data_IF_790645566332
#
_entry.id   IF_790645566332
#
_cell.length_a   1.000
_cell.length_b   1.000
_cell.length_c   1.000
_cell.angle_alpha   90.00
_cell.angle_beta   90.00
_cell.angle_gamma   90.00
#
_symmetry.space_group_name_H-M   'P 1'
#
loop_
_entity.id
_entity.type
_entity.pdbx_description
1 polymer ?
#
# COMPACT_ATOMS: atom_id res chain seq x y z
N UNK A 1 4.34 5.18 -11.00
CA UNK A 1 4.24 5.90 -9.72
C UNK A 1 3.29 5.27 -8.45
N UNK A 2 2.11 4.76 -8.96
CA UNK A 2 1.07 4.10 -7.90
C UNK A 2 1.75 2.69 -7.57
N UNK A 3 2.05 1.67 -7.81
CA UNK A 3 3.07 0.93 -7.20
C UNK A 3 4.01 1.08 -6.08
N UNK A 4 4.48 2.06 -6.05
CA UNK A 4 5.73 2.55 -5.25
C UNK A 4 4.55 3.13 -4.11
N UNK A 5 4.11 3.58 -4.23
CA UNK A 5 3.15 4.95 -3.43
C UNK A 5 2.72 3.62 -2.39
N UNK A 6 2.35 2.69 -3.23
CA UNK A 6 1.11 1.61 -2.71
C UNK A 6 2.04 0.18 -1.45
N UNK A 7 3.44 0.29 -1.92
CA UNK A 7 4.17 -0.29 -1.49
C UNK A 7 4.78 0.15 0.26
N UNK A 8 4.78 1.54 -0.16
CA UNK A 8 4.81 2.55 1.35
C UNK A 8 4.40 2.05 1.76
N UNK A 9 2.47 2.05 2.04
CA UNK A 9 1.76 2.21 3.26
C UNK A 9 1.29 0.86 3.34
N UNK A 10 1.72 0.04 2.41
CA UNK A 10 1.26 -1.61 2.67
C UNK A 10 1.42 -2.31 3.83
N UNK A 11 2.39 -2.32 4.26
CA UNK A 11 2.93 -2.84 5.59
C UNK A 11 1.81 -1.97 7.24
N UNK A 12 1.71 -1.00 7.05
CA UNK A 12 1.08 -0.08 7.99
C UNK A 12 -0.53 -0.74 7.74
N UNK A 13 -1.27 -0.67 6.60
CA UNK A 13 -2.16 -1.41 6.29
C UNK A 13 -2.71 -2.74 7.00
N UNK A 14 -1.78 -3.34 7.29
CA UNK A 14 -1.71 -4.64 7.56
C UNK A 14 -1.51 -4.30 9.44
N UNK A 15 -0.35 -3.42 9.51
CA UNK A 15 -0.27 -3.43 11.03
C UNK A 15 -1.78 -2.27 11.80
N UNK A 16 -2.02 -1.78 10.78
CA UNK A 16 -3.31 -0.99 11.56
C UNK A 16 -4.39 -2.58 11.80
N UNK A 17 -4.43 -3.36 11.12
CA UNK A 17 -5.71 -4.46 11.47
C UNK A 17 -5.12 -5.30 12.55
N UNK A 18 -4.00 -5.90 12.92
CA UNK A 18 -3.47 -6.42 13.95
C UNK A 18 -3.05 -5.79 14.44
N UNK A 19 -2.16 -4.54 15.15
CA UNK A 19 -2.44 -3.95 16.39
C UNK A 19 -3.26 -4.59 17.35
N UNK A 20 -4.54 -3.40 17.01
CA UNK A 20 -5.63 -3.76 18.29
C UNK A 20 -6.13 -5.46 18.73
N UNK A 21 -5.66 -6.49 18.08
CA UNK A 21 -6.12 -7.41 18.05
C UNK A 21 -4.86 -8.40 18.99
N UNK A 22 -3.30 -8.01 17.87
CA UNK A 22 -2.18 -9.04 18.78
C UNK A 22 -1.60 -7.92 19.54
N UNK A 23 -1.53 -7.00 19.55
CA UNK A 23 -0.63 -5.91 20.34
C UNK A 23 0.60 -6.31 19.60
N UNK A 24 1.80 -6.09 20.40
CA UNK A 24 3.15 -6.83 19.57
C UNK A 24 3.67 -7.66 19.39
N UNK A 25 2.93 -8.60 19.39
CA UNK A 25 2.81 -9.86 18.81
C UNK A 25 2.42 -9.70 16.75
N UNK A 26 1.52 -8.38 16.32
CA UNK A 26 1.60 -8.10 15.43
C UNK A 26 2.73 -8.27 14.60
N UNK A 27 4.18 -7.96 15.37
CA UNK A 27 5.14 -7.80 14.12
C UNK A 27 5.78 -9.04 14.07
N UNK A 28 5.17 -10.31 14.30
CA UNK A 28 6.17 -11.47 14.35
C UNK A 28 4.70 -12.00 12.82
N UNK A 29 3.65 -11.41 13.12
CA UNK A 29 2.60 -11.96 11.51
C UNK A 29 2.87 -11.14 10.76
N UNK A 30 3.20 -10.24 10.64
CA UNK A 30 3.39 -8.96 9.98
C UNK A 30 4.42 -9.75 8.87
N UNK A 31 5.83 -10.23 9.07
CA UNK A 31 6.84 -10.52 8.35
C UNK A 31 5.69 -12.11 7.09
N UNK A 32 5.10 -13.08 7.86
CA UNK A 32 4.37 -13.75 6.84
C UNK A 32 3.56 -13.24 5.97
N UNK A 33 2.71 -12.49 6.30
CA UNK A 33 1.29 -11.72 5.99
C UNK A 33 2.17 -10.82 4.71
N UNK A 34 3.17 -10.33 4.75
CA UNK A 34 3.57 -9.44 4.27
C UNK A 34 4.35 -10.63 3.02
N UNK A 35 4.89 -11.87 2.99
CA UNK A 35 5.81 -12.82 2.24
C UNK A 35 4.03 -13.18 1.35
N UNK A 36 3.26 -13.29 1.71
CA UNK A 36 1.96 -14.30 1.30
C UNK A 36 1.96 -12.53 0.12
N UNK A 37 1.72 -11.20 0.61
CA UNK A 37 1.14 -10.30 -0.29
C UNK A 37 1.64 -10.30 -1.56
N UNK A 38 3.69 -10.45 -1.28
CA UNK A 38 4.37 -10.32 -2.00
C UNK A 38 4.51 -11.67 -2.99
N UNK A 39 4.03 -12.95 -2.74
CA UNK A 39 4.33 -13.75 -3.58
C UNK A 39 2.97 -13.65 -4.83
N UNK A 40 1.62 -12.93 -4.10
CA UNK A 40 0.57 -12.62 -4.92
C UNK A 40 1.16 -11.37 -6.03
N UNK A 41 2.09 -10.67 -5.28
CA UNK A 41 2.22 -9.48 -6.50
C UNK A 41 3.73 -9.93 -7.81
N UNK A 42 4.33 -11.22 -7.59
CA UNK A 42 5.01 -11.53 -7.90
C UNK A 42 4.19 -12.32 -9.09
N UNK A 43 3.37 -13.47 -8.90
CA UNK A 43 2.32 -14.13 -9.71
C UNK A 43 1.58 -13.51 -10.44
N UNK A 44 0.88 -12.22 -10.04
CA UNK A 44 0.19 -11.11 -10.88
C UNK A 44 1.31 -10.35 -11.95
N UNK A 45 2.12 -10.19 -11.55
CA UNK A 45 3.10 -9.56 -12.39
C UNK A 45 3.51 -10.61 -13.69
N UNK A 46 3.84 -11.52 -13.31
CA UNK A 46 4.31 -12.93 -14.14
C UNK A 46 2.98 -13.37 -15.22
N UNK A 47 1.85 -13.20 -14.44
CA UNK A 47 0.27 -13.04 -15.46
C UNK A 47 0.36 -11.95 -16.05
N UNK A 48 0.71 -10.83 -15.78
CA UNK A 48 0.60 -9.68 -16.83
C UNK A 48 1.20 -9.53 -17.63
N UNK A 49 2.70 -9.90 -17.43
CA UNK A 49 3.89 -10.12 -18.56
C UNK A 49 3.48 -10.99 -19.78
N UNK A 50 2.48 -12.00 -19.32
CA UNK A 50 1.94 -13.03 -20.81
C UNK A 50 0.48 -12.09 -20.93
N UNK A 51 -0.27 -11.20 -20.74
CA UNK A 51 -0.87 -10.20 -21.26
C UNK A 51 -0.27 -9.25 -21.79
N UNK A 52 0.43 -8.84 -21.53
CA UNK A 52 0.94 -7.39 -22.39
C UNK A 52 1.34 -7.91 -23.58
N UNK A 53 2.02 -9.41 -23.88
CA UNK A 53 2.82 -10.09 -25.41
C UNK A 53 1.17 -10.00 -26.13
N UNK A 54 0.38 -10.40 -25.61
CA UNK A 54 -1.25 -10.83 -26.30
C UNK A 54 -1.68 -9.32 -27.01
N UNK A 55 -2.02 -8.61 -25.59
CA UNK A 55 -2.84 -7.25 -25.69
C UNK A 55 -1.92 -6.46 -25.64
N UNK A 56 -1.51 -5.86 -27.07
CA UNK A 56 -0.93 -4.88 -27.34
C UNK A 56 -1.66 -3.01 -27.41
N UNK A 57 -2.77 -3.31 -27.29
CA UNK A 57 -4.07 -2.41 -27.40
C UNK A 57 -3.81 -1.52 -25.85
N UNK A 58 -4.35 -0.27 -25.89
CA UNK A 58 -4.48 0.17 -24.41
C UNK A 58 -6.00 -0.45 -23.45
N UNK A 59 -6.15 0.07 -22.32
CA UNK A 59 -7.59 -0.84 -21.98
C UNK A 59 -7.21 -1.78 -21.00
N UNK A 60 -6.29 -2.40 -21.05
CA UNK A 60 -5.67 -2.83 -19.54
C UNK A 60 -6.77 -4.59 -19.70
N UNK A 61 -7.63 -4.46 -18.27
CA UNK A 61 -8.36 -5.52 -17.98
C UNK A 61 -9.34 -5.62 -18.69
N UNK A 62 -10.16 -3.95 -19.19
CA UNK A 62 -11.59 -3.94 -19.99
C UNK A 62 -11.13 -5.02 -20.81
N UNK A 63 -9.88 -4.34 -21.97
CA UNK A 63 -9.80 -5.42 -22.91
C UNK A 63 -10.13 -6.40 -23.33
N UNK A 64 -9.10 -7.26 -21.98
CA UNK A 64 -9.00 -8.67 -21.99
C UNK A 64 -10.52 -9.38 -21.34
N UNK A 65 -10.94 -8.38 -20.92
CA UNK A 65 -12.71 -8.91 -20.28
C UNK A 65 -13.64 -8.96 -21.40
N UNK A 66 -13.60 -8.32 -22.24
CA UNK A 66 -14.41 -7.54 -23.33
C UNK A 66 -14.13 -9.15 -24.57
N UNK A 67 -13.22 -9.48 -24.93
CA UNK A 67 -12.62 -10.20 -25.39
C UNK A 67 -12.45 -11.52 -25.44
N UNK A 68 -12.72 -11.78 -24.39
CA UNK A 68 -12.92 -13.23 -23.29
C UNK A 68 -14.23 -13.43 -23.04
N UNK A 69 -14.71 -12.71 -22.81
CA UNK A 69 -15.97 -12.97 -21.53
C UNK A 69 -17.17 -11.99 -22.22
N UNK A 70 -16.81 -11.25 -23.01
CA UNK A 70 -18.18 -10.17 -24.18
C UNK A 70 -18.41 -8.87 -23.20
N UNK A 71 -19.26 -7.85 -23.54
CA UNK A 71 -19.31 -6.75 -23.49
C UNK A 71 -19.92 -6.16 -21.61
N UNK A 72 -20.64 -7.43 -21.11
CA UNK A 72 -21.21 -7.08 -19.95
C UNK A 72 -20.01 -6.99 -18.65
N UNK A 73 -19.54 -8.24 -19.06
CA UNK A 73 -18.12 -8.33 -18.43
C UNK A 73 -17.21 -7.20 -18.30
N UNK A 74 -16.85 -6.81 -19.72
CA UNK A 74 -15.88 -5.77 -19.58
C UNK A 74 -16.42 -4.57 -18.87
N UNK A 75 -17.72 -4.08 -19.22
CA UNK A 75 -18.46 -3.29 -18.00
C UNK A 75 -18.35 -3.14 -16.82
N UNK A 76 -18.72 -4.33 -16.03
CA UNK A 76 -18.29 -4.70 -14.98
C UNK A 76 -16.85 -4.19 -14.46
N UNK A 77 -16.10 -5.37 -15.12
CA UNK A 77 -13.98 -5.40 -14.96
C UNK A 77 -14.12 -3.51 -15.21
N UNK A 78 -14.56 -2.36 -16.01
CA UNK A 78 -14.44 -0.86 -16.13
C UNK A 78 -14.79 -0.40 -14.52
N UNK A 79 -15.98 -0.45 -14.24
CA UNK A 79 -16.46 -0.01 -13.08
C UNK A 79 -15.77 -0.64 -11.85
N UNK A 80 -15.38 -1.57 -11.74
CA UNK A 80 -14.34 -2.22 -10.71
C UNK A 80 -13.56 -1.46 -10.55
N UNK A 81 -12.85 -1.26 -11.95
CA UNK A 81 -11.58 -0.43 -12.13
C UNK A 81 -11.51 1.22 -11.66
N UNK A 82 -12.67 1.85 -12.16
CA UNK A 82 -12.75 3.17 -11.72
C UNK A 82 -12.83 3.10 -9.95
N UNK A 83 -13.60 2.20 -9.67
CA UNK A 83 -13.51 2.23 -7.82
C UNK A 83 -12.64 1.99 -6.89
N UNK A 84 -11.55 1.25 -7.50
CA UNK A 84 -10.39 0.87 -7.57
C UNK A 84 -9.59 2.52 -7.32
N UNK A 85 -9.20 2.63 -8.48
CA UNK A 85 -8.62 4.07 -8.90
C UNK A 85 -9.27 5.10 -7.87
N UNK A 86 -10.32 5.55 -7.52
CA UNK A 86 -11.24 6.23 -6.48
C UNK A 86 -10.46 6.29 -5.04
N UNK A 87 -10.71 5.11 -4.54
CA UNK A 87 -10.49 4.82 -3.41
C UNK A 87 -8.93 4.60 -3.05
N UNK A 88 -8.37 3.95 -4.06
CA UNK A 88 -6.86 4.23 -4.07
C UNK A 88 -6.09 5.64 -3.91
N UNK A 89 -6.57 6.75 -4.67
CA UNK A 89 -6.45 7.92 -4.28
C UNK A 89 -6.69 8.76 -3.10
N UNK A 90 -7.75 8.32 -2.61
CA UNK A 90 -8.39 8.80 -1.31
C UNK A 90 -7.64 7.55 -0.15
N UNK A 91 -6.84 6.66 -0.27
CA UNK A 91 -5.62 6.13 0.85
C UNK A 91 -4.53 6.69 0.32
N UNK A 92 -3.86 6.75 -0.49
CA UNK A 92 -3.01 7.51 -0.87
C UNK A 92 -2.69 8.87 -0.02
N UNK A 93 -3.87 9.54 -0.73
CA UNK A 93 -3.86 10.81 -0.16
C UNK A 93 -3.60 11.47 1.46
N UNK A 94 -4.90 10.47 2.02
CA UNK A 94 -4.75 10.25 3.58
C UNK A 94 -3.50 9.89 4.33
N UNK A 95 -3.19 8.89 3.42
CA UNK A 95 -1.39 8.07 4.09
C UNK A 95 0.07 9.07 3.95
N UNK A 96 -0.30 10.21 2.97
CA UNK A 96 0.58 11.02 2.75
C UNK A 96 0.46 12.16 3.72
N UNK A 97 -0.58 12.66 4.09
CA UNK A 97 -0.89 13.48 5.02
C UNK A 97 -1.06 13.01 6.35
N UNK A 98 -0.88 11.99 6.64
CA UNK A 98 -0.90 10.90 8.02
C UNK A 98 0.85 10.91 8.48
N UNK A 99 1.35 10.87 7.17
CA UNK A 99 3.17 10.77 7.23
C UNK A 99 3.38 12.39 7.62
N UNK A 100 2.47 13.16 7.27
CA UNK A 100 3.05 14.52 7.55
C UNK A 100 2.87 14.68 8.76
N UNK A 101 1.81 14.75 9.16
CA UNK A 101 1.08 14.80 10.59
C UNK A 101 2.36 14.17 11.42
N UNK A 102 2.45 12.88 11.35
CA UNK A 102 3.20 12.05 12.54
C UNK A 102 4.53 12.26 12.26
N UNK A 103 4.83 13.67 11.53
CA UNK A 103 6.22 14.45 12.16
C UNK A 103 5.93 16.05 12.50
N UNK A 104 5.36 16.45 11.98
CA UNK A 104 4.16 17.98 12.94
C UNK A 104 3.10 17.47 13.19
N UNK A 105 2.82 17.04 14.39
CA UNK A 105 1.40 16.76 15.16
C UNK A 105 0.52 18.42 15.06
N UNK A 106 1.50 19.09 15.20
CA UNK A 106 0.63 20.57 15.54
C UNK A 106 -0.35 21.02 13.95
N UNK A 107 -0.15 19.89 12.90
CA UNK A 107 -1.00 19.68 11.76
C UNK A 107 -2.46 18.91 12.18
N UNK A 108 -2.57 18.18 12.93
CA UNK A 108 -3.86 17.15 13.49
C UNK A 108 -4.99 18.24 12.28
N UNK A 109 -5.73 19.61 13.40
CA UNK A 109 -6.34 20.29 13.07
C UNK A 109 -6.29 20.51 11.37
N UNK A 110 -5.65 20.56 10.71
CA UNK A 110 -5.26 20.68 9.07
C UNK A 110 -5.46 19.45 8.80
N UNK A 111 -5.62 18.31 9.04
CA UNK A 111 -6.03 16.76 8.26
C UNK A 111 -7.10 17.00 7.18
N UNK A 112 -8.15 17.15 7.43
CA UNK A 112 -9.25 17.46 6.40
C UNK A 112 -8.70 17.85 5.17
N UNK A 113 -8.47 19.31 5.57
CA UNK A 113 -7.96 20.38 4.28
C UNK A 113 -7.02 19.86 3.45
N UNK A 114 -5.88 19.41 4.56
CA UNK A 114 -5.11 19.14 3.53
C UNK A 114 -5.00 17.59 2.89
N UNK A 115 -5.77 16.96 2.93
CA UNK A 115 -6.23 15.93 2.33
C UNK A 115 -6.94 16.19 1.03
N UNK A 116 -8.31 17.20 0.93
CA UNK A 116 -8.47 17.59 0.22
C UNK A 116 -7.53 18.52 -0.96
N UNK A 117 -6.89 19.61 -0.18
CA UNK A 117 -5.56 20.30 -1.24
C UNK A 117 -4.55 19.03 -2.29
N UNK A 118 -3.94 17.77 -1.50
CA UNK A 118 -3.31 17.15 -2.39
C UNK A 118 -4.38 16.64 -3.24
N UNK A 119 -5.53 15.84 -3.31
CA UNK A 119 -6.34 15.76 -4.27
C UNK A 119 -6.49 16.51 -4.99
N UNK A 120 -7.36 17.68 -5.20
CA UNK A 120 -7.22 19.07 -5.87
C UNK A 120 -5.77 18.92 -6.81
N UNK A 121 -4.81 18.86 -6.06
CA UNK A 121 -3.45 19.13 -6.61
C UNK A 121 -2.99 18.01 -7.41
N UNK A 122 -3.28 16.69 -7.40
CA UNK A 122 -2.97 15.43 -8.07
C UNK A 122 -4.24 15.32 -8.94
N UNK A 123 -5.52 15.66 -8.85
CA UNK A 123 -6.44 15.93 -9.98
C UNK A 123 -6.00 17.02 -10.97
N UNK A 124 -5.48 18.41 -10.69
CA UNK A 124 -4.62 19.16 -11.90
C UNK A 124 -3.94 18.92 -12.38
N UNK A 125 -2.75 18.18 -11.87
CA UNK A 125 -1.55 17.62 -12.48
C UNK A 125 -2.08 16.56 -13.79
N UNK A 126 -3.01 15.59 -13.04
CA UNK A 126 -3.23 14.68 -14.21
C UNK A 126 -3.91 15.07 -15.00
N UNK A 127 -5.11 16.17 -14.88
CA UNK A 127 -5.45 17.28 -16.25
C UNK A 127 -4.55 18.13 -16.80
N UNK A 128 -3.32 18.50 -16.65
CA UNK A 128 -2.16 19.38 -17.18
C UNK A 128 -1.43 17.81 -18.53
N UNK A 129 -1.92 16.80 -18.76
CA UNK A 129 -1.19 16.14 -19.18
C UNK A 129 -0.09 14.79 -18.46
N UNK A 130 -0.20 13.63 -18.96
CA UNK A 130 0.65 12.20 -18.37
C UNK A 130 1.80 12.84 -18.45
N UNK A 131 2.63 13.37 -19.93
CA UNK A 131 4.36 13.66 -19.56
C UNK A 131 4.59 14.29 -18.45
N UNK A 132 3.90 14.99 -18.58
CA UNK A 132 4.14 16.71 -17.36
C UNK A 132 4.06 15.85 -16.26
N UNK A 133 3.06 15.42 -15.79
CA UNK A 133 3.12 14.42 -14.90
C UNK A 133 3.94 13.63 -14.08
N UNK A 134 4.57 12.85 -15.05
CA UNK A 134 5.51 11.72 -15.44
C UNK A 134 6.42 12.38 -14.57
N UNK A 135 7.26 13.28 -15.35
CA UNK A 135 8.04 14.30 -15.04
C UNK A 135 8.20 15.00 -13.43
N UNK A 136 6.94 15.51 -13.21
CA UNK A 136 6.87 16.12 -12.21
C UNK A 136 7.04 15.19 -10.77
N UNK A 137 6.16 13.74 -11.14
CA UNK A 137 6.07 12.63 -10.04
C UNK A 137 7.47 11.78 -9.95
N UNK A 138 8.69 12.06 -11.34
CA UNK A 138 9.98 11.03 -11.26
C UNK A 138 10.81 12.16 -9.57
N UNK A 139 10.65 12.93 -9.87
CA UNK A 139 11.73 13.55 -8.66
C UNK A 139 11.39 12.77 -7.18
N UNK A 140 10.03 12.83 -6.46
CA UNK A 140 9.42 12.25 -5.41
C UNK A 140 9.73 10.96 -5.72
N UNK A 141 9.62 9.85 -6.70
CA UNK A 141 9.37 8.70 -6.32
C UNK A 141 10.97 8.31 -6.57
N UNK A 142 12.16 9.02 -7.44
CA UNK A 142 13.63 8.63 -7.05
C UNK A 142 14.10 9.09 -5.49
N UNK A 143 13.61 10.21 -4.92
CA UNK A 143 14.42 10.51 -3.86
C UNK A 143 13.26 9.25 -2.37
N UNK A 144 12.03 9.41 -2.70
CA UNK A 144 11.76 7.79 -1.75
C UNK A 144 12.38 6.68 -1.92
N UNK A 145 12.91 6.07 -2.81
CA UNK A 145 13.38 5.03 -3.55
C UNK A 145 14.81 5.06 -2.62
N UNK A 146 15.51 5.82 -3.15
CA UNK A 146 16.99 6.82 -2.27
C UNK A 146 17.07 6.77 -0.85
N UNK A 147 15.83 7.46 -0.10
CA UNK A 147 15.50 7.50 1.16
C UNK A 147 15.40 6.01 1.72
N UNK A 148 14.62 5.11 1.44
CA UNK A 148 14.24 3.82 1.54
C UNK A 148 15.46 2.57 1.57
N UNK A 149 16.81 3.09 0.46
CA UNK A 149 17.73 2.36 0.48
C UNK A 149 18.83 2.61 1.36
N UNK A 150 18.31 3.64 2.23
CA UNK A 150 19.40 4.97 3.10
C UNK A 150 19.10 3.93 4.52
N UNK A 151 17.98 3.63 4.81
CA UNK A 151 17.09 3.61 5.90
C UNK A 151 17.62 1.93 6.06
N UNK A 152 17.39 1.46 4.85
CA UNK A 152 17.46 0.21 4.56
C UNK A 152 19.09 -0.56 4.72
N UNK A 153 19.89 0.05 4.17
CA UNK A 153 21.51 0.31 4.61
C UNK A 153 21.91 0.62 5.94
N UNK A 154 21.66 1.51 6.22
CA UNK A 154 21.92 1.60 7.85
C UNK A 154 21.13 0.55 8.81
N UNK A 155 20.06 0.21 8.22
CA UNK A 155 19.39 -1.15 9.18
C UNK A 155 20.23 -2.27 9.06
N UNK A 156 20.81 -2.56 8.17
CA UNK A 156 21.43 -3.78 8.16
C UNK A 156 23.14 -3.81 8.20
N UNK A 157 23.63 -2.76 8.38
CA UNK A 157 25.03 -1.89 9.38
C UNK A 157 24.72 -1.53 10.33
N UNK A 158 23.44 -1.72 10.90
CA UNK A 158 23.60 -1.71 12.62
C UNK A 158 23.08 -3.29 13.16
N UNK A 159 22.27 -3.91 12.26
CA UNK A 159 22.25 -5.72 12.67
C UNK A 159 23.21 -5.75 12.18
N UNK A 160 24.26 -5.61 11.80
CA UNK A 160 25.66 -6.67 11.57
C UNK A 160 26.91 -6.01 12.49
N UNK A 161 26.51 -4.74 13.05
CA UNK A 161 27.33 -4.26 14.80
C UNK A 161 26.64 -4.86 15.75
N UNK A 162 25.51 -5.31 15.83
CA UNK A 162 24.57 -5.94 16.91
C UNK A 162 24.50 -4.70 17.46
N UNK A 163 24.23 -3.28 17.00
CA UNK A 163 23.65 -2.10 17.69
C UNK A 163 22.03 -1.86 17.51
N UNK A 164 21.76 -2.94 16.69
CA UNK A 164 20.29 -2.78 16.10
C UNK A 164 19.38 -2.45 17.79
N UNK A 165 18.11 -1.39 18.17
CA UNK A 165 17.78 -1.09 19.17
C UNK A 165 16.65 -2.20 19.29
N UNK A 166 16.33 -3.49 20.61
CA UNK A 166 15.35 -3.90 20.26
C UNK A 166 14.03 -3.17 20.67
N UNK A 167 12.80 -3.49 20.41
CA UNK A 167 11.48 -2.81 20.53
C UNK A 167 11.18 -3.04 22.52
N UNK A 168 11.38 -2.01 23.15
CA UNK A 168 10.97 -2.01 24.55
C UNK A 168 9.63 -1.98 24.75
N UNK A 169 9.39 -3.51 25.35
CA UNK A 169 8.07 -3.82 25.75
C UNK A 169 7.24 -3.01 26.29
N UNK A 170 7.82 -1.97 27.35
CA UNK A 170 7.81 -1.62 28.54
C UNK A 170 7.64 0.21 28.91
N UNK A 171 7.79 0.29 27.74
CA UNK A 171 8.11 2.06 27.73
C UNK A 171 5.86 2.50 27.76
N UNK A 172 6.09 3.68 28.27
CA UNK A 172 4.78 4.44 28.28
C UNK A 172 4.33 4.70 26.76
N UNK A 173 3.06 3.90 26.94
CA UNK A 173 2.60 3.99 25.49
C UNK A 173 3.12 2.79 24.44
N UNK A 174 3.74 2.07 24.94
CA UNK A 174 3.91 0.75 23.89
C UNK A 174 2.62 0.23 24.06
N UNK A 175 2.26 -0.39 22.87
CA UNK A 175 1.04 -1.32 22.63
C UNK A 175 1.21 -2.45 23.44
N UNK A 176 0.05 -2.69 24.52
CA UNK A 176 0.60 -4.04 25.50
C UNK A 176 0.21 -5.60 24.72
N UNK A 177 1.10 -6.10 24.81
CA UNK A 177 1.10 -7.53 24.18
C UNK A 177 -0.58 -7.89 24.11
N UNK A 178 -0.81 -8.25 22.73
CA UNK A 178 -2.48 -8.69 23.13
C UNK A 178 -2.84 -9.97 23.61
N UNK A 179 -3.63 -9.74 24.13
CA UNK A 179 -4.22 -11.12 25.00
C UNK A 179 -3.98 -12.49 24.06
N UNK A 180 -3.46 -13.57 24.12
CA UNK A 180 -2.93 -14.55 23.61
C UNK A 180 -4.49 -15.22 22.29
N UNK A 181 -5.24 -15.03 22.02
CA UNK A 181 -5.95 -15.58 21.02
C UNK A 181 -5.62 -16.43 20.06
N UNK A 182 -5.53 -17.73 20.76
CA UNK A 182 -5.31 -18.61 19.60
C UNK A 182 -5.19 -18.03 18.13
N UNK A 183 -4.22 -18.09 17.65
CA UNK A 183 -4.36 -17.80 15.62
C UNK A 183 -5.31 -18.65 15.08
N UNK A 184 -6.14 -19.82 15.64
CA UNK A 184 -7.20 -20.62 14.67
C UNK A 184 -8.38 -20.06 15.54
N UNK A 185 -8.70 -19.44 16.12
CA UNK A 185 -9.73 -18.89 16.64
C UNK A 185 -10.45 -18.23 15.40
N UNK A 186 -11.68 -18.38 15.19
CA UNK A 186 -12.85 -17.73 14.06
C UNK A 186 -12.60 -16.06 14.23
N UNK A 187 -12.33 -15.61 15.11
CA UNK A 187 -11.92 -14.01 15.65
C UNK A 187 -10.50 -13.69 14.88
N UNK A 188 -9.97 -14.24 15.44
CA UNK A 188 -8.34 -14.25 14.74
C UNK A 188 -7.98 -14.55 13.43
N UNK A 189 -8.55 -15.86 12.90
CA UNK A 189 -8.56 -15.80 11.14
C UNK A 189 -9.64 -14.47 10.31
N UNK A 190 -10.32 -14.04 11.20
CA UNK A 190 -11.21 -12.84 10.44
C UNK A 190 -10.64 -11.51 10.50
N UNK A 191 -9.51 -11.62 11.69
CA UNK A 191 -8.94 -10.48 11.85
C UNK A 191 -7.75 -10.75 10.38
N UNK A 192 -6.99 -11.63 10.58
CA UNK A 192 -5.81 -12.19 9.56
C UNK A 192 -6.36 -11.80 8.22
N UNK A 193 -7.57 -12.09 7.95
CA UNK A 193 -8.36 -12.13 6.58
C UNK A 193 -8.68 -11.07 6.11
N UNK A 194 -9.23 -10.12 7.37
CA UNK A 194 -8.61 -8.73 6.96
C UNK A 194 -7.35 -7.99 6.82
N UNK A 195 -6.28 -8.14 7.67
CA UNK A 195 -5.01 -7.91 7.57
C UNK A 195 -4.73 -8.20 6.02
N UNK A 196 -4.75 -9.02 5.67
CA UNK A 196 -4.59 -9.52 4.14
C UNK A 196 -5.06 -8.44 3.38
N UNK A 197 -6.55 -8.42 3.27
CA UNK A 197 -7.42 -7.39 2.44
C UNK A 197 -6.55 -5.93 2.46
N UNK A 198 -6.33 -5.44 3.74
CA UNK A 198 -5.98 -4.50 3.86
C UNK A 198 -4.28 -4.31 3.40
N UNK A 199 -3.66 -5.39 3.46
CA UNK A 199 -2.11 -6.48 2.61
C UNK A 199 -2.21 -5.33 1.15
N UNK A 200 -3.44 -6.21 0.45
CA UNK A 200 -3.98 -6.41 -0.56
C UNK A 200 -3.77 -4.75 -1.34
N UNK A 201 -3.98 -3.57 -0.37
CA UNK A 201 -3.72 -2.50 -1.20
C UNK A 201 -2.65 -2.22 -1.88
N UNK A 202 -1.90 -2.93 -1.20
CA UNK A 202 0.04 -2.76 -1.92
C UNK A 202 -0.34 -3.49 -3.25
N UNK A 203 -1.28 -4.00 -3.86
CA UNK A 203 -1.22 -4.55 -4.87
C UNK A 203 -1.78 -3.90 -6.03
N UNK A 204 -2.32 -2.45 -5.64
CA UNK A 204 -3.18 -1.45 -7.31
C UNK A 204 -1.80 -0.98 -7.84
N UNK A 205 -2.49 -0.45 -8.73
CA UNK A 205 -1.69 -0.22 -9.75
C UNK A 205 -0.95 -0.74 -10.37
N UNK A 206 -0.78 -1.94 -10.31
CA UNK A 206 -0.17 -3.08 -11.18
C UNK A 206 -0.45 -3.13 -12.41
N UNK A 207 -1.95 -2.97 -13.04
CA UNK A 207 -2.73 -2.94 -14.24
C UNK A 207 -2.55 -1.96 -15.02
N UNK A 208 -2.21 -0.99 -14.66
CA UNK A 208 -1.40 0.49 -15.27
C UNK A 208 -0.23 0.70 -16.21
#
# INVERSE_FOLDING_TARGET
SDCISSSAYGSEQILIALLPAFGLAAFTILMPMTAVVIAILVLITLSYRNVIDVYTKTGGAYIVSRDNFGPVTAQIAAVALILDYIVTLAIQSAAGVAAIISTFPSLEPWKMPMIFAVIILLTYGNLRGVKEAGKAFAFPTYFFVICMFIVFGMGFWRLSQGTLPTLATDLPGAVPLGQEQGLLTGAAIFILLRAFANGGSSLTGLEA
#
